data_IF_232096624844
#
_entry.id   IF_232096624844
#
_cell.length_a   1.000
_cell.length_b   1.000
_cell.length_c   1.000
_cell.angle_alpha   90.00
_cell.angle_beta   90.00
_cell.angle_gamma   90.00
#
_symmetry.space_group_name_H-M   'P 1'
#
loop_
_entity.id
_entity.type
_entity.pdbx_description
1 polymer ?
#
# COMPACT_ATOMS: atom_id res chain seq x y z
N UNK A 1 -34.07 -33.16 14.16
CA UNK A 1 -34.26 -31.55 13.60
C UNK A 1 -33.07 -30.41 14.57
N UNK A 2 -32.85 -31.05 15.57
CA UNK A 2 -32.13 -30.29 16.73
C UNK A 2 -30.72 -30.26 16.30
N UNK A 3 -30.05 -31.78 15.77
CA UNK A 3 -28.62 -31.41 15.65
C UNK A 3 -28.17 -31.05 14.74
N UNK A 4 -29.67 -31.00 13.44
CA UNK A 4 -28.76 -29.93 12.33
C UNK A 4 -28.77 -28.31 12.31
N UNK A 5 -29.41 -27.98 13.52
CA UNK A 5 -29.55 -26.91 14.19
C UNK A 5 -28.23 -26.27 14.59
N UNK A 6 -27.85 -27.19 15.55
CA UNK A 6 -26.80 -27.08 16.48
C UNK A 6 -25.07 -27.20 15.72
N UNK A 7 -25.42 -27.94 14.54
CA UNK A 7 -24.27 -27.86 13.47
C UNK A 7 -24.04 -26.58 12.89
N UNK A 8 -25.15 -26.45 12.11
CA UNK A 8 -24.90 -24.88 11.41
C UNK A 8 -24.43 -24.24 12.33
N UNK A 9 -24.88 -23.85 13.22
CA UNK A 9 -24.90 -22.71 14.54
C UNK A 9 -23.17 -22.60 14.61
N UNK A 10 -22.76 -23.88 15.20
CA UNK A 10 -21.29 -24.13 15.28
C UNK A 10 -20.40 -23.72 14.60
N UNK A 11 -20.90 -24.66 12.73
CA UNK A 11 -20.33 -23.87 11.62
C UNK A 11 -20.14 -22.60 11.63
N UNK A 12 -21.42 -21.62 11.64
CA UNK A 12 -21.32 -20.43 11.64
C UNK A 12 -20.59 -19.40 12.28
N UNK A 13 -20.73 -20.46 13.45
CA UNK A 13 -19.69 -19.37 14.58
C UNK A 13 -18.45 -19.42 14.40
N UNK A 14 -17.90 -21.06 13.88
CA UNK A 14 -16.43 -21.07 13.85
C UNK A 14 -16.50 -20.55 12.47
N UNK A 15 -16.86 -20.08 11.61
CA UNK A 15 -16.43 -19.62 10.27
C UNK A 15 -16.54 -18.09 10.25
N UNK A 16 -17.23 -17.05 11.23
CA UNK A 16 -16.94 -16.04 11.36
C UNK A 16 -15.87 -15.45 12.81
N UNK A 17 -15.15 -16.56 12.78
CA UNK A 17 -13.95 -16.65 13.84
C UNK A 17 -12.66 -16.68 13.48
N UNK A 18 -13.06 -17.57 12.58
CA UNK A 18 -11.82 -17.66 11.66
C UNK A 18 -11.84 -16.75 10.22
N UNK A 19 -13.06 -16.13 10.16
CA UNK A 19 -12.88 -14.70 8.89
C UNK A 19 -12.29 -13.62 9.86
N UNK A 20 -12.66 -13.24 10.96
CA UNK A 20 -12.24 -12.53 11.59
C UNK A 20 -10.82 -12.44 12.18
N UNK A 21 -10.14 -14.03 12.61
CA UNK A 21 -9.12 -13.94 12.45
C UNK A 21 -7.76 -13.76 11.22
N UNK A 22 -8.43 -15.01 10.32
CA UNK A 22 -7.94 -14.27 8.82
C UNK A 22 -7.94 -12.59 8.40
N UNK A 23 -8.51 -11.72 8.87
CA UNK A 23 -8.27 -10.52 8.49
C UNK A 23 -7.08 -9.90 9.19
N UNK A 24 -7.16 -10.66 10.55
CA UNK A 24 -6.13 -10.04 11.40
C UNK A 24 -4.38 -10.71 11.07
N UNK A 25 -4.69 -11.69 10.24
CA UNK A 25 -3.06 -12.57 9.86
C UNK A 25 -2.87 -12.54 8.40
N UNK A 26 -3.34 -12.02 7.33
CA UNK A 26 -3.42 -12.29 6.16
C UNK A 26 -2.67 -11.04 5.33
N UNK A 27 -1.27 -11.60 5.27
CA UNK A 27 -0.50 -10.79 4.32
C UNK A 27 -0.82 -10.76 2.59
N UNK A 28 -2.05 -11.46 1.85
CA UNK A 28 -2.62 -10.86 0.66
C UNK A 28 -3.45 -10.39 0.80
N UNK A 29 -3.75 -9.04 1.08
CA UNK A 29 -4.86 -8.03 1.13
C UNK A 29 -5.71 -8.25 -0.42
N UNK A 30 -5.07 -8.17 -1.54
CA UNK A 30 -5.59 -8.47 -2.66
C UNK A 30 -6.53 -9.52 -2.78
N UNK A 31 -6.60 -10.67 -2.71
CA UNK A 31 -7.31 -12.08 -2.32
C UNK A 31 -8.44 -11.43 -1.37
N UNK A 32 -8.14 -10.81 -0.25
CA UNK A 32 -9.20 -10.55 0.59
C UNK A 32 -10.04 -8.99 -0.07
N UNK A 33 -9.83 -8.14 -0.13
CA UNK A 33 -10.67 -7.27 -1.24
C UNK A 33 -11.31 -8.15 -2.45
N UNK A 34 -11.06 -8.88 -3.36
CA UNK A 34 -11.31 -9.32 -4.49
C UNK A 34 -12.84 -10.56 -3.86
N UNK A 35 -12.61 -10.77 -2.70
CA UNK A 35 -13.57 -11.56 -1.72
C UNK A 35 -14.84 -10.42 -1.15
N UNK A 36 -14.47 -9.86 -0.75
CA UNK A 36 -15.26 -8.68 0.20
C UNK A 36 -16.09 -7.72 -1.39
N UNK A 37 -15.37 -7.67 -2.21
CA UNK A 37 -16.28 -7.05 -3.60
C UNK A 37 -17.46 -7.96 -4.15
N UNK A 38 -17.52 -9.36 -3.94
CA UNK A 38 -18.39 -9.92 -4.42
C UNK A 38 -19.61 -9.63 -3.63
N UNK A 39 -20.48 -9.29 -4.40
CA UNK A 39 -22.07 -8.70 -3.78
C UNK A 39 -22.89 -10.32 -3.01
N UNK A 40 -22.03 -11.51 -3.93
CA UNK A 40 -22.77 -12.33 -3.37
C UNK A 40 -23.15 -12.71 -1.54
N UNK A 41 -21.82 -11.80 -0.56
CA UNK A 41 -22.20 -11.72 0.62
C UNK A 41 -23.28 -10.88 0.89
N UNK A 42 -23.33 -9.54 0.31
CA UNK A 42 -24.40 -8.52 0.99
C UNK A 42 -26.08 -9.05 0.68
N UNK A 43 -25.98 -10.03 -0.21
CA UNK A 43 -27.40 -10.69 -0.14
C UNK A 43 -27.58 -11.08 0.87
N UNK A 44 -26.65 -12.21 1.52
CA UNK A 44 -26.61 -13.12 2.67
C UNK A 44 -26.84 -12.26 4.30
N UNK A 45 -27.39 -11.51 3.95
CA UNK A 45 -27.69 -10.81 5.34
C UNK A 45 -28.48 -11.61 6.45
N UNK A 46 -27.54 -12.50 7.00
CA UNK A 46 -28.33 -13.37 8.26
C UNK A 46 -29.09 -12.85 8.82
N UNK A 47 -29.46 -11.71 9.13
CA UNK A 47 -30.17 -11.10 10.00
C UNK A 47 -31.51 -10.94 9.38
N UNK A 48 -31.77 -11.23 8.59
CA UNK A 48 -33.27 -11.73 7.12
C UNK A 48 -33.57 -12.86 7.46
N UNK A 49 -32.42 -13.94 7.90
CA UNK A 49 -33.32 -15.17 7.43
C UNK A 49 -33.81 -15.79 9.05
N UNK A 50 -33.27 -15.23 10.06
CA UNK A 50 -33.28 -15.23 11.29
C UNK A 50 -34.97 -14.65 11.81
N UNK A 51 -35.61 -13.48 11.31
CA UNK A 51 -36.66 -12.92 11.96
C UNK A 51 -37.96 -13.13 10.97
N UNK A 52 -37.87 -13.71 9.87
CA UNK A 52 -39.61 -14.09 9.59
C UNK A 52 -39.32 -15.72 8.99
N UNK A 53 -40.50 -16.19 10.05
CA UNK A 53 -41.44 -17.56 10.71
C UNK A 53 -42.24 -17.79 9.34
N UNK A 54 -42.79 -16.78 8.70
CA UNK A 54 -43.36 -16.78 7.19
C UNK A 54 -43.16 -16.72 5.92
N UNK A 55 -42.02 -16.89 5.61
CA UNK A 55 -41.62 -17.02 4.44
C UNK A 55 -40.66 -18.17 3.58
N UNK A 56 -41.90 -19.29 3.15
CA UNK A 56 -40.92 -20.23 2.59
C UNK A 56 -40.05 -19.81 1.26
N UNK A 57 -39.47 -19.34 1.48
CA UNK A 57 -38.27 -19.02 0.18
C UNK A 57 -37.90 -20.16 0.31
N UNK A 58 -37.57 -20.69 -1.18
CA UNK A 58 -37.06 -21.92 -1.44
C UNK A 58 -35.88 -21.55 -1.97
N UNK A 59 -35.05 -22.09 -0.82
CA UNK A 59 -33.72 -21.61 -0.80
C UNK A 59 -33.01 -22.48 -2.36
N UNK A 60 -32.73 -22.17 -3.35
CA UNK A 60 -32.34 -23.19 -4.51
C UNK A 60 -31.51 -23.61 -4.13
N UNK A 61 -31.82 -25.22 -4.41
CA UNK A 61 -30.91 -25.97 -3.86
C UNK A 61 -29.59 -26.61 -4.71
N UNK A 62 -28.67 -25.60 -5.21
CA UNK A 62 -27.65 -25.38 -6.00
C UNK A 62 -26.74 -24.78 -5.86
N UNK A 63 -26.64 -24.67 -4.61
CA UNK A 63 -25.23 -23.94 -4.43
C UNK A 63 -24.36 -25.17 -4.06
N UNK A 64 -22.99 -25.45 -4.39
CA UNK A 64 -22.47 -26.87 -4.79
C UNK A 64 -22.37 -26.64 -3.75
N UNK A 65 -22.40 -27.64 -2.84
CA UNK A 65 -21.30 -28.13 -1.44
C UNK A 65 -20.13 -28.31 -1.75
N UNK A 66 -19.49 -28.54 -2.79
CA UNK A 66 -17.77 -28.62 -3.35
C UNK A 66 -17.30 -26.94 -3.44
N UNK A 67 -18.11 -26.04 -3.61
CA UNK A 67 -17.61 -24.40 -3.15
C UNK A 67 -17.32 -24.21 -2.37
N UNK A 68 -17.79 -24.81 -0.95
CA UNK A 68 -17.47 -24.68 0.29
C UNK A 68 -16.73 -25.16 0.94
N UNK A 69 -16.64 -26.46 0.15
CA UNK A 69 -15.21 -27.70 0.48
C UNK A 69 -14.55 -26.49 -0.50
N UNK A 70 -14.29 -26.86 -1.48
CA UNK A 70 -13.16 -25.96 -2.03
C UNK A 70 -12.68 -24.75 -1.33
N UNK A 71 -13.44 -23.48 -0.99
CA UNK A 71 -13.24 -22.61 -0.31
C UNK A 71 -12.72 -23.26 1.33
N UNK A 72 -13.03 -23.95 1.77
CA UNK A 72 -12.36 -24.74 3.27
C UNK A 72 -10.87 -25.02 2.65
N UNK A 73 -10.80 -25.98 1.53
CA UNK A 73 -9.35 -26.45 1.12
C UNK A 73 -8.47 -25.45 1.25
N UNK A 74 -9.01 -24.24 -0.12
CA UNK A 74 -8.11 -23.36 -0.09
C UNK A 74 -7.52 -22.64 1.20
N UNK A 75 -8.90 -22.51 2.17
CA UNK A 75 -8.06 -21.47 3.25
C UNK A 75 -6.95 -22.63 3.88
N UNK A 76 -6.96 -23.88 3.98
CA UNK A 76 -6.11 -24.51 4.65
C UNK A 76 -5.16 -24.75 4.02
N UNK A 77 -4.92 -25.24 2.68
CA UNK A 77 -3.88 -24.89 2.40
C UNK A 77 -3.08 -23.90 2.53
N UNK A 78 -3.65 -22.60 2.57
CA UNK A 78 -3.00 -21.11 3.02
C UNK A 78 -2.08 -21.03 4.24
N UNK A 79 -3.28 -21.67 5.18
CA UNK A 79 -2.24 -21.66 6.78
C UNK A 79 -1.53 -22.97 6.76
N UNK A 80 -1.36 -23.87 6.07
CA UNK A 80 -0.23 -24.60 6.13
C UNK A 80 1.41 -24.47 5.11
N UNK A 81 0.62 -23.18 4.41
CA UNK A 81 2.42 -23.09 4.16
C UNK A 81 2.86 -21.52 4.51
N UNK A 82 2.08 -21.11 5.44
CA UNK A 82 2.36 -20.24 6.85
C UNK A 82 3.38 -21.15 8.05
N UNK A 83 4.30 -21.61 7.53
CA UNK A 83 5.12 -22.76 8.51
C UNK A 83 5.17 -21.28 9.71
N UNK A 84 4.75 -21.77 11.18
CA UNK A 84 6.18 -20.99 11.78
C UNK A 84 7.49 -21.83 12.17
N UNK A 85 8.13 -21.09 12.36
CA UNK A 85 9.92 -21.45 12.74
C UNK A 85 10.74 -21.78 11.76
N UNK A 86 11.09 -20.60 10.62
CA UNK A 86 11.94 -20.71 10.04
C UNK A 86 13.53 -19.25 11.00
N UNK A 87 13.60 -19.73 11.81
CA UNK A 87 15.42 -18.70 12.44
C UNK A 87 16.06 -19.30 11.37
N UNK A 88 16.46 -18.13 10.90
CA UNK A 88 17.52 -18.20 10.43
C UNK A 88 18.89 -17.89 11.15
N UNK A 89 19.59 -18.80 11.79
CA UNK A 89 20.96 -18.92 12.43
C UNK A 89 21.80 -18.15 10.95
N UNK A 90 21.98 -17.48 10.90
CA UNK A 90 23.38 -17.40 9.84
C UNK A 90 23.75 -15.68 10.22
N UNK A 91 24.47 -15.83 11.14
CA UNK A 91 26.10 -15.16 11.37
C UNK A 91 26.67 -15.38 10.14
N UNK A 92 27.02 -13.94 9.46
CA UNK A 92 27.97 -13.42 9.07
C UNK A 92 28.44 -12.90 7.58
N UNK A 93 28.33 -11.96 7.48
CA UNK A 93 29.04 -10.58 6.55
C UNK A 93 28.03 -10.67 5.46
N UNK A 94 26.29 -9.71 5.80
CA UNK A 94 26.18 -9.23 4.08
C UNK A 94 26.88 -7.99 4.96
N UNK A 95 27.33 -7.10 3.72
CA UNK A 95 28.12 -5.78 3.84
C UNK A 95 26.69 -4.96 3.95
N UNK A 96 26.54 -3.50 5.00
CA UNK A 96 25.38 -3.45 5.05
C UNK A 96 25.54 -2.46 3.16
N UNK A 97 24.74 -2.70 2.52
CA UNK A 97 24.75 -2.17 0.51
C UNK A 97 24.22 -0.37 1.37
N UNK A 98 25.19 0.27 0.92
CA UNK A 98 24.71 1.30 2.32
C UNK A 98 23.89 2.60 1.09
N UNK A 99 22.65 2.61 1.64
CA UNK A 99 21.56 3.49 1.05
C UNK A 99 22.00 5.02 0.22
N UNK A 100 22.43 4.93 -0.58
CA UNK A 100 23.54 5.86 -1.26
C UNK A 100 22.59 7.09 -1.13
N UNK A 101 22.57 8.47 -0.21
CA UNK A 101 22.14 9.68 -0.41
C UNK A 101 23.48 10.42 -1.31
N UNK A 102 22.99 10.89 -2.58
CA UNK A 102 23.67 11.45 -3.53
C UNK A 102 23.31 12.57 -3.45
N UNK A 103 24.43 13.87 -2.85
CA UNK A 103 24.17 15.36 -3.05
C UNK A 103 24.90 15.60 -4.27
N UNK A 104 23.69 16.23 -4.90
CA UNK A 104 24.01 16.90 -5.93
C UNK A 104 24.28 18.86 -6.03
N UNK A 105 24.86 19.38 -5.74
CA UNK A 105 25.23 20.24 -5.79
C UNK A 105 25.39 21.35 -6.83
N UNK A 106 24.51 22.29 -7.13
CA UNK A 106 24.29 23.45 -8.29
C UNK A 106 25.11 24.62 -7.80
N UNK A 107 25.71 24.56 -8.37
CA UNK A 107 26.69 26.26 -7.79
C UNK A 107 25.90 27.25 -8.86
N UNK A 108 25.60 28.10 -7.95
CA UNK A 108 24.90 29.53 -8.20
C UNK A 108 24.48 30.40 -7.24
N UNK A 109 24.63 31.57 -6.82
CA UNK A 109 24.44 32.31 -6.08
C UNK A 109 24.01 31.57 -3.76
N UNK A 110 24.81 32.39 -3.54
CA UNK A 110 24.69 32.69 -1.75
C UNK A 110 23.38 33.19 -1.29
N UNK A 111 22.35 32.77 -1.42
CA UNK A 111 21.20 32.98 -0.71
C UNK A 111 21.15 31.79 0.30
N UNK A 112 20.64 32.00 1.56
CA UNK A 112 20.37 31.02 2.53
C UNK A 112 19.91 29.39 1.89
N UNK A 113 21.00 28.88 1.26
CA UNK A 113 20.56 27.06 0.78
C UNK A 113 19.58 26.96 1.23
N UNK A 114 18.13 26.46 0.84
CA UNK A 114 17.34 25.32 1.31
C UNK A 114 17.86 24.29 0.83
N UNK A 115 18.49 23.29 1.41
CA UNK A 115 18.71 21.99 1.08
C UNK A 115 17.62 21.48 0.73
N UNK A 116 17.26 20.63 -0.52
CA UNK A 116 15.89 20.26 -0.90
C UNK A 116 16.12 18.74 -0.83
N UNK A 117 15.51 17.71 -0.13
CA UNK A 117 15.60 16.35 -0.44
C UNK A 117 14.46 15.83 -1.36
N UNK A 118 14.93 15.40 -2.48
CA UNK A 118 14.05 13.78 -3.28
C UNK A 118 14.34 12.56 -2.72
N UNK A 119 12.80 12.45 -2.85
CA UNK A 119 12.56 10.95 -2.50
C UNK A 119 12.14 10.23 -3.86
N UNK A 120 13.07 9.29 -4.32
CA UNK A 120 12.20 8.28 -5.44
C UNK A 120 12.32 6.73 -5.25
N UNK A 121 11.40 5.91 -5.73
CA UNK A 121 11.33 5.08 -6.23
C UNK A 121 12.31 4.25 -7.24
N UNK A 122 13.11 3.36 -6.99
CA UNK A 122 13.93 3.25 -7.95
C UNK A 122 13.13 2.32 -9.26
N UNK A 123 11.99 2.12 -9.42
CA UNK A 123 11.22 1.91 -10.54
C UNK A 123 11.06 3.39 -11.82
N UNK A 124 11.64 4.14 -11.08
CA UNK A 124 11.51 5.76 -12.01
C UNK A 124 12.51 5.74 -13.06
N UNK A 125 11.21 5.53 -13.99
CA UNK A 125 12.71 5.90 -15.36
C UNK A 125 12.17 7.40 -15.67
N UNK A 126 14.04 8.15 -16.08
CA UNK A 126 13.85 9.40 -16.08
C UNK A 126 14.19 10.45 -15.20
N UNK A 127 14.91 9.68 -14.24
CA UNK A 127 15.24 10.16 -12.99
C UNK A 127 16.15 11.84 -13.62
N UNK A 128 16.37 11.70 -14.76
CA UNK A 128 17.14 13.21 -14.90
C UNK A 128 17.29 14.16 -15.22
N UNK A 129 15.94 13.80 -16.10
CA UNK A 129 14.50 14.85 -16.80
C UNK A 129 14.35 15.39 -15.55
N UNK A 130 13.80 14.82 -14.47
CA UNK A 130 13.43 15.38 -13.41
C UNK A 130 14.06 16.22 -12.24
N UNK A 131 14.90 15.70 -12.24
CA UNK A 131 16.57 16.37 -11.18
C UNK A 131 16.59 17.82 -12.15
N UNK A 132 16.28 17.82 -13.88
CA UNK A 132 16.78 19.07 -14.23
C UNK A 132 16.01 20.05 -13.74
N UNK A 133 14.16 19.80 -13.61
CA UNK A 133 13.61 20.88 -13.04
C UNK A 133 13.89 21.36 -11.78
N UNK A 134 14.84 20.54 -10.91
CA UNK A 134 15.33 21.50 -9.32
C UNK A 134 16.12 22.22 -9.47
N UNK A 135 16.44 23.56 -8.80
CA UNK A 135 17.22 24.46 -8.41
C UNK A 135 18.17 24.69 -7.33
N UNK A 136 19.10 24.71 -6.87
CA UNK A 136 19.83 24.64 -5.54
C UNK A 136 20.53 23.14 -5.42
N UNK A 137 20.28 22.96 -4.10
CA UNK A 137 21.32 22.29 -3.52
C UNK A 137 20.44 20.72 -3.43
N UNK A 138 20.42 19.75 -4.07
CA UNK A 138 19.61 18.76 -4.14
C UNK A 138 20.39 17.73 -3.39
N UNK A 139 19.48 16.75 -2.26
CA UNK A 139 19.91 15.63 -1.59
C UNK A 139 18.87 14.40 -2.45
N UNK A 140 19.23 13.27 -3.21
CA UNK A 140 18.81 12.20 -3.63
C UNK A 140 18.62 11.10 -2.92
N UNK A 141 17.04 10.87 -2.58
CA UNK A 141 17.30 9.28 -1.90
C UNK A 141 16.63 8.47 -3.05
N UNK A 142 17.37 7.44 -3.06
CA UNK A 142 16.70 6.48 -4.06
C UNK A 142 16.36 5.15 -3.35
N UNK A 143 15.41 4.92 -3.06
CA UNK A 143 14.34 3.56 -2.05
C UNK A 143 14.49 2.61 -3.06
N UNK A 144 14.72 1.42 -2.20
CA UNK A 144 14.35 0.05 -2.62
C UNK A 144 13.11 -0.56 -2.70
N UNK A 145 13.28 -1.57 -3.63
CA UNK A 145 12.34 -2.62 -3.63
C UNK A 145 11.89 -3.52 -2.58
N UNK A 146 12.81 -3.74 -1.99
CA UNK A 146 12.64 -5.11 -1.11
C UNK A 146 12.81 -4.47 0.43
N UNK A 147 12.91 -3.35 0.48
CA UNK A 147 12.68 -2.97 2.63
C UNK A 147 11.50 -1.89 2.37
N UNK A 148 10.88 -1.91 3.65
CA UNK A 148 9.90 -1.24 4.06
C UNK A 148 10.42 0.28 3.86
N UNK A 149 9.74 1.45 3.25
CA UNK A 149 10.24 2.33 2.77
C UNK A 149 10.11 3.60 3.58
N UNK A 150 9.28 3.62 4.48
CA UNK A 150 9.68 5.00 6.17
C UNK A 150 10.86 4.25 6.63
N UNK A 151 10.84 3.12 6.97
CA UNK A 151 12.45 2.86 7.82
C UNK A 151 13.36 2.94 7.17
N UNK A 152 13.60 2.67 5.40
CA UNK A 152 14.47 3.31 4.56
C UNK A 152 14.78 4.48 4.79
N UNK A 153 13.51 5.47 4.53
CA UNK A 153 13.83 6.99 4.84
C UNK A 153 14.49 7.24 6.34
N UNK A 154 14.03 6.58 7.50
CA UNK A 154 14.40 7.16 8.82
C UNK A 154 15.74 6.93 8.47
N UNK A 155 16.08 5.82 8.26
CA UNK A 155 17.30 5.13 8.13
C UNK A 155 18.35 6.08 7.63
N UNK A 156 18.37 6.58 6.62
CA UNK A 156 18.88 7.49 5.67
C UNK A 156 19.02 8.59 6.45
N UNK A 157 17.75 8.91 7.42
CA UNK A 157 18.32 10.55 7.37
C UNK A 157 18.32 10.69 9.39
N UNK A 158 18.20 9.84 9.70
CA UNK A 158 18.87 9.73 11.07
C UNK A 158 19.86 10.39 11.53
N UNK A 159 21.01 10.73 11.01
CA UNK A 159 22.79 11.34 11.40
C UNK A 159 22.57 12.84 9.99
N UNK A 160 21.44 12.67 9.18
CA UNK A 160 21.36 14.06 8.57
C UNK A 160 20.79 15.16 9.13
N UNK A 161 20.94 16.70 8.54
CA UNK A 161 20.29 17.70 9.23
C UNK A 161 19.00 17.90 8.84
N UNK A 162 17.51 18.26 9.58
CA UNK A 162 16.54 18.43 9.19
C UNK A 162 16.19 19.26 7.81
N UNK A 163 15.61 18.66 6.78
CA UNK A 163 15.37 19.29 5.25
C UNK A 163 14.45 20.53 5.55
N UNK A 164 14.39 21.56 4.62
CA UNK A 164 13.52 22.52 4.82
C UNK A 164 12.32 22.23 3.81
N UNK A 165 12.52 21.53 2.83
CA UNK A 165 11.87 21.09 1.73
C UNK A 165 11.93 19.75 1.30
N UNK A 166 11.16 18.76 1.19
CA UNK A 166 10.78 17.25 1.10
C UNK A 166 9.87 17.01 -0.34
N UNK A 167 10.06 16.16 -1.31
CA UNK A 167 9.35 16.19 -2.51
C UNK A 167 9.95 14.46 -2.29
N UNK A 168 8.82 13.53 -2.66
CA UNK A 168 8.20 11.99 -3.15
C UNK A 168 8.03 12.24 -4.72
N UNK A 169 8.47 11.34 -5.38
CA UNK A 169 8.12 11.33 -6.50
C UNK A 169 8.32 9.79 -6.50
N UNK A 170 6.51 9.30 -6.59
CA UNK A 170 5.82 8.31 -6.71
C UNK A 170 5.13 8.04 -7.73
N UNK A 171 4.67 6.92 -8.74
CA UNK A 171 3.70 6.38 -9.68
C UNK A 171 2.53 6.57 -8.46
N UNK A 172 1.23 6.76 -8.65
CA UNK A 172 0.23 6.94 -7.88
C UNK A 172 -0.83 6.25 -8.78
N UNK A 173 -1.58 5.13 -8.14
CA UNK A 173 -3.23 5.01 -8.41
C UNK A 173 -4.24 6.25 -7.82
N UNK A 174 -5.41 5.41 -8.12
CA UNK A 174 -6.48 6.95 -7.51
C UNK A 174 -6.86 7.22 -6.01
N UNK A 175 -6.06 5.83 -4.67
CA UNK A 175 -6.35 6.23 -3.72
C UNK A 175 -4.98 5.49 -2.78
N UNK A 176 -3.86 5.66 -3.80
CA UNK A 176 -2.43 5.03 -3.20
C UNK A 176 -1.57 5.48 -3.84
N UNK A 177 0.04 5.22 -3.51
CA UNK A 177 1.34 5.56 -3.99
C UNK A 177 1.95 3.97 -3.87
N UNK A 178 2.65 4.40 -5.14
CA UNK A 178 3.75 2.93 -5.32
C UNK A 178 5.11 3.50 -4.31
N UNK A 179 5.93 2.90 -3.93
CA UNK A 179 6.96 3.17 -2.97
C UNK A 179 7.84 2.41 -2.19
N UNK A 180 8.92 2.08 -2.34
CA UNK A 180 9.82 1.02 -2.21
C UNK A 180 9.07 -0.45 -2.64
N UNK A 181 8.83 -0.21 -3.58
CA UNK A 181 8.18 -1.57 -4.62
C UNK A 181 6.83 -2.18 -3.53
N UNK A 182 6.54 -1.35 -3.26
CA UNK A 182 5.15 -1.33 -2.55
C UNK A 182 4.09 -0.37 -2.60
N UNK A 183 3.25 -0.92 -2.45
CA UNK A 183 1.44 0.24 -2.73
C UNK A 183 1.37 0.44 -1.50
N UNK A 184 1.22 2.05 -0.83
CA UNK A 184 1.18 2.66 0.44
C UNK A 184 -0.60 3.20 0.11
N UNK A 185 -1.48 2.43 0.74
CA UNK A 185 -2.51 3.02 1.20
C UNK A 185 -3.03 3.42 2.19
N UNK A 186 -4.40 3.78 2.33
CA UNK A 186 -4.91 4.02 3.99
C UNK A 186 -4.60 2.89 5.17
N UNK A 187 -4.52 1.83 4.86
CA UNK A 187 -4.37 0.71 5.87
C UNK A 187 -3.17 0.46 6.11
N UNK A 188 -2.31 0.86 5.01
CA UNK A 188 -0.80 0.74 5.55
C UNK A 188 -0.37 2.21 6.01
N UNK A 189 -0.88 3.41 5.98
CA UNK A 189 -0.77 4.72 6.51
C UNK A 189 -0.75 3.97 8.33
N UNK A 190 -2.11 3.38 8.29
CA UNK A 190 -2.10 3.39 9.75
C UNK A 190 -1.69 2.31 10.50
N UNK A 191 -1.12 0.91 9.79
CA UNK A 191 -0.21 0.29 10.42
C UNK A 191 1.14 0.11 10.70
N UNK A 192 1.53 1.80 9.73
CA UNK A 192 2.92 2.41 9.99
C UNK A 192 2.83 3.77 10.25
N UNK A 193 2.44 4.23 11.38
CA UNK A 193 1.98 5.44 12.24
C UNK A 193 3.29 5.92 12.76
N UNK A 194 3.60 4.98 13.42
CA UNK A 194 5.07 4.89 13.99
C UNK A 194 6.20 5.52 13.42
N UNK A 195 6.17 4.92 12.09
CA UNK A 195 7.80 4.90 11.42
C UNK A 195 7.34 6.45 10.57
N UNK A 196 5.97 6.54 10.33
CA UNK A 196 5.27 8.17 9.63
C UNK A 196 5.87 9.55 10.87
N UNK A 197 5.28 8.82 11.99
CA UNK A 197 5.77 10.00 13.00
C UNK A 197 7.43 10.34 13.25
N UNK A 198 7.82 9.25 13.04
CA UNK A 198 9.59 9.51 12.91
C UNK A 198 9.98 9.91 11.71
N UNK A 199 9.33 9.55 10.48
CA UNK A 199 9.57 10.64 8.96
C UNK A 199 9.43 11.63 9.26
N UNK A 200 8.23 12.29 9.51
CA UNK A 200 7.90 13.80 9.69
C UNK A 200 9.19 14.70 10.57
N UNK A 201 9.44 13.84 11.82
CA UNK A 201 10.29 14.94 12.63
C UNK A 201 12.03 14.72 11.97
N UNK A 202 12.21 14.22 10.61
CA UNK A 202 13.08 14.91 9.75
C UNK A 202 13.32 15.58 9.08
N UNK A 203 12.54 16.73 9.15
CA UNK A 203 12.08 17.83 8.51
C UNK A 203 12.08 18.84 9.21
N UNK A 204 11.98 20.07 9.19
CA UNK A 204 12.09 21.37 9.53
C UNK A 204 10.43 22.02 10.08
N UNK A 205 10.04 22.31 11.17
CA UNK A 205 9.19 22.77 11.22
C UNK A 205 8.14 23.37 10.40
N UNK A 206 6.93 23.18 9.60
CA UNK A 206 6.14 23.65 8.59
C UNK A 206 6.45 23.72 7.62
N UNK A 207 7.87 22.60 7.04
CA UNK A 207 8.65 21.86 5.83
C UNK A 207 7.10 21.63 4.91
N UNK A 208 7.11 22.24 3.82
CA UNK A 208 5.91 21.48 3.07
C UNK A 208 6.69 20.21 2.50
N UNK A 209 5.46 19.40 1.95
CA UNK A 209 6.11 17.98 1.53
C UNK A 209 5.24 18.34 -0.19
N UNK A 210 6.02 18.26 -0.85
CA UNK A 210 5.13 18.13 -2.81
C UNK A 210 5.55 16.46 -2.83
N UNK A 211 4.57 16.04 -3.29
CA UNK A 211 4.30 14.82 -3.55
C UNK A 211 3.88 14.73 -4.76
N UNK A 212 4.81 14.45 -5.98
CA UNK A 212 4.45 14.23 -7.67
C UNK A 212 4.08 12.57 -8.09
N UNK A 213 2.95 12.61 -8.24
CA UNK A 213 2.35 11.58 -8.85
C UNK A 213 1.82 11.49 -10.11
N UNK A 214 1.48 10.60 -10.78
CA UNK A 214 0.71 10.25 -12.07
C UNK A 214 -0.79 9.92 -12.06
N UNK A 215 -1.14 9.86 -11.11
CA UNK A 215 -3.14 9.43 -11.02
C UNK A 215 -3.61 9.26 -9.67
N UNK A 216 -2.74 10.22 -8.68
CA UNK A 216 -2.87 10.67 -7.45
C UNK A 216 -4.40 11.36 -7.72
N UNK A 217 -5.79 11.10 -7.96
CA UNK A 217 -7.09 12.16 -7.82
C UNK A 217 -7.63 12.73 -6.43
N UNK A 218 -7.52 13.87 -6.55
CA UNK A 218 -8.31 14.12 -5.65
C UNK A 218 -10.51 13.54 -5.43
N UNK A 219 -10.10 12.48 -6.02
CA UNK A 219 -11.57 11.14 -5.66
C UNK A 219 -11.76 11.25 -4.08
N UNK A 220 -13.10 10.75 -3.64
CA UNK A 220 -12.80 10.52 -2.34
C UNK A 220 -11.89 9.30 -1.72
N UNK A 221 -11.60 8.60 -2.41
CA UNK A 221 -10.18 7.35 -1.74
C UNK A 221 -8.98 8.32 -1.96
N UNK A 222 -8.66 8.92 -2.66
CA UNK A 222 -7.67 10.03 -2.77
C UNK A 222 -7.26 11.07 -1.80
N UNK A 223 -8.27 11.76 -1.70
CA UNK A 223 -8.53 12.98 -0.89
C UNK A 223 -8.33 12.33 0.91
N UNK A 224 -8.69 10.96 0.93
CA UNK A 224 -9.07 10.51 2.01
C UNK A 224 -6.99 9.92 2.65
N UNK A 225 -6.85 9.47 1.45
CA UNK A 225 -5.80 8.91 1.79
C UNK A 225 -4.45 10.29 1.80
N UNK A 226 -4.39 11.48 0.93
CA UNK A 226 -4.01 12.66 1.74
C UNK A 226 -4.10 13.27 2.82
N UNK A 227 -5.50 12.85 3.34
CA UNK A 227 -5.80 14.25 4.65
C UNK A 227 -5.19 12.81 6.02
N UNK A 228 -5.72 11.54 5.50
CA UNK A 228 -4.83 10.50 6.27
C UNK A 228 -3.41 10.82 6.54
N UNK A 229 -2.67 11.07 5.18
CA UNK A 229 -0.94 11.01 5.61
C UNK A 229 -0.52 12.75 6.11
N UNK A 230 -1.45 13.54 5.52
CA UNK A 230 -1.34 14.78 6.48
C UNK A 230 -1.13 14.59 8.05
N UNK A 231 -2.15 14.41 8.31
CA UNK A 231 -2.85 13.81 9.64
C UNK A 231 -1.48 12.71 10.62
N UNK A 232 -1.21 12.04 9.80
CA UNK A 232 0.04 11.57 10.27
C UNK A 232 1.46 11.91 10.53
N UNK A 233 1.50 12.20 9.98
CA UNK A 233 2.63 13.14 9.25
C UNK A 233 2.94 14.92 9.91
N UNK A 234 1.77 15.13 10.19
CA UNK A 234 1.75 16.61 10.51
C UNK A 234 2.31 17.77 9.55
N UNK A 235 2.55 17.70 8.36
CA UNK A 235 2.86 18.07 7.03
C UNK A 235 2.17 18.41 6.52
N UNK A 236 1.73 19.56 5.68
CA UNK A 236 1.17 20.21 4.40
C UNK A 236 1.79 19.33 3.27
N UNK A 237 0.82 18.50 2.90
CA UNK A 237 1.21 17.83 1.66
C UNK A 237 0.35 18.56 0.28
N UNK A 238 1.37 18.95 -0.83
CA UNK A 238 0.81 19.42 -2.27
C UNK A 238 1.20 18.55 -3.28
N UNK A 239 0.05 18.12 -3.45
CA UNK A 239 -0.13 17.16 -4.85
C UNK A 239 0.20 18.02 -6.00
N UNK A 240 1.50 17.22 -6.64
CA UNK A 240 1.74 17.81 -8.23
C UNK A 240 1.56 16.61 -8.73
N UNK A 241 0.80 17.15 -9.94
CA UNK A 241 0.23 15.83 -11.55
C UNK A 241 1.48 15.87 -12.12
N UNK A 242 2.08 14.56 -11.86
CA UNK A 242 3.00 14.47 -13.41
C UNK A 242 1.98 14.21 -14.60
N UNK A 243 1.94 15.25 -15.61
CA UNK A 243 1.92 14.47 -16.85
C UNK A 243 2.51 13.04 -17.22
N UNK A 244 1.65 12.15 -17.34
CA UNK A 244 2.09 10.83 -17.35
C UNK A 244 2.57 10.68 -19.13
N UNK A 245 3.77 10.66 -19.67
CA UNK A 245 3.76 10.48 -21.05
C UNK A 245 2.93 9.53 -21.20
N UNK A 246 1.96 9.81 -22.00
CA UNK A 246 0.81 8.92 -22.59
C UNK A 246 1.21 7.33 -22.68
N UNK A 247 0.93 6.71 -21.61
CA UNK A 247 1.25 5.07 -21.92
C UNK A 247 -0.14 4.90 -22.74
N UNK A 248 -0.22 4.72 -23.60
CA UNK A 248 -1.12 4.13 -24.43
C UNK A 248 -1.41 2.88 -23.67
N UNK A 249 -2.87 2.78 -23.23
CA UNK A 249 -3.11 0.80 -22.59
C UNK A 249 -2.38 0.09 -23.31
N UNK A 250 -1.79 -0.89 -22.84
CA UNK A 250 -1.04 -2.27 -22.93
C UNK A 250 -2.18 -3.11 -24.20
N UNK A 251 -3.41 -2.54 -24.39
CA UNK A 251 -4.31 -3.12 -25.24
C UNK A 251 -4.22 -2.49 -26.32
N UNK A 252 -3.80 -1.14 -26.46
CA UNK A 252 -3.53 -0.44 -28.33
C UNK A 252 -2.59 -1.05 -28.68
N UNK A 253 -1.46 -1.63 -28.43
CA UNK A 253 -0.57 -2.10 -28.56
C UNK A 253 -0.78 -3.90 -29.35
N UNK A 254 -1.47 -3.76 -30.14
CA UNK A 254 -1.54 -4.69 -31.07
C UNK A 254 -0.95 -4.64 -32.18
N UNK A 255 0.29 -5.16 -32.15
CA UNK A 255 1.25 -5.06 -33.54
C UNK A 255 0.12 -5.43 -34.68
N UNK A 256 -0.17 -4.58 -35.50
CA UNK A 256 -1.10 -5.14 -36.84
C UNK A 256 0.05 -6.69 -37.25
N UNK A 257 -0.41 -7.53 -37.45
CA UNK A 257 -0.32 -8.46 -37.71
C UNK A 257 -1.21 -8.78 -39.39
N UNK A 258 -0.33 -8.32 -40.52
CA UNK A 258 -0.55 -8.33 -41.70
C UNK A 258 -0.84 -10.30 -42.22
N UNK A 259 -2.05 -9.98 -42.38
CA UNK A 259 -2.41 -11.24 -42.93
C UNK A 259 -2.11 -11.22 -44.09
#
# INVERSE_FOLDING_TARGET
MWFVLCISKFIVYRLELIMNYLKQTSRYTNFNDSLTGMTIFNDLSIRGLIANKKTKRRLSHDFPVYWIVLLCLLLFINDAIAEPNFEPEFESAFEAESITLTKIKSSLVKAEQSVSLIIVDSSLEQLEALLSGFSGEVHLLILEDNMEPFEQINQALYQEPPYSNVSIVAKASSSAIYLGGRWIDKHYLLEHQHSLATFSRQFANGSPLSLYTTNLTASHGGGQFIGLFEELTQMNVDVIYMQGQHYDPLWVQREQYDF
#
